data_IF_858591968732
#
_entry.id   IF_858591968732
#
_cell.length_a   1.000
_cell.length_b   1.000
_cell.length_c   1.000
_cell.angle_alpha   90.00
_cell.angle_beta   90.00
_cell.angle_gamma   90.00
#
_symmetry.space_group_name_H-M   'P 1'
#
loop_
_entity.id
_entity.type
_entity.pdbx_description
1 polymer ?
#
# COMPACT_ATOMS: atom_id res chain seq x y z
N UNK A 1 -2.58 -2.90 -8.61
CA UNK A 1 -3.04 -3.68 -7.73
C UNK A 1 -2.41 -5.07 -7.79
N UNK A 2 -2.05 -5.72 -6.72
CA UNK A 2 -1.53 -6.88 -6.73
C UNK A 2 -2.54 -8.41 -7.36
N UNK A 3 -3.50 -8.21 -6.08
CA UNK A 3 -4.11 -10.04 -6.47
C UNK A 3 -5.67 -9.22 -6.18
N UNK A 4 -6.71 -9.58 -6.55
CA UNK A 4 -8.37 -9.04 -7.14
C UNK A 4 -8.95 -10.11 -7.21
N UNK A 5 -10.05 -9.98 -5.83
CA UNK A 5 -11.09 -11.36 -5.79
C UNK A 5 -12.26 -10.42 -5.73
N UNK A 6 -13.44 -11.07 -6.55
CA UNK A 6 -15.07 -10.37 -6.70
C UNK A 6 -15.55 -9.29 -7.56
N UNK A 7 -14.92 -9.58 -8.93
CA UNK A 7 -15.17 -8.62 -9.65
C UNK A 7 -16.74 -9.08 -10.32
N UNK A 8 -16.67 -10.28 -10.98
CA UNK A 8 -17.14 -11.62 -11.31
C UNK A 8 -18.68 -11.29 -11.15
N UNK A 9 -20.11 -11.36 -11.17
CA UNK A 9 -21.59 -11.66 -10.78
C UNK A 9 -21.51 -12.76 -11.61
N UNK A 10 -22.22 -13.76 -10.76
CA UNK A 10 -23.08 -12.86 -9.09
C UNK A 10 -22.13 -13.97 -7.92
N UNK A 11 -21.01 -15.19 -8.34
CA UNK A 11 -20.76 -15.48 -7.55
C UNK A 11 -19.18 -15.34 -6.94
N UNK A 12 -18.76 -14.70 -7.48
CA UNK A 12 -17.09 -14.51 -7.91
C UNK A 12 -16.50 -14.67 -6.96
N UNK A 13 -14.92 -14.76 -6.50
CA UNK A 13 -14.18 -14.72 -5.32
C UNK A 13 -14.74 -15.78 -4.16
N UNK A 14 -15.62 -16.83 -4.45
CA UNK A 14 -15.91 -17.37 -2.82
C UNK A 14 -14.77 -19.01 -2.70
N UNK A 15 -14.73 -19.21 -1.60
CA UNK A 15 -14.22 -20.28 -1.57
C UNK A 15 -13.12 -20.49 -2.48
N UNK A 16 -11.96 -19.72 -2.09
CA UNK A 16 -10.41 -19.43 -2.49
C UNK A 16 -9.35 -19.70 -1.36
N UNK A 17 -8.66 -20.36 -2.26
CA UNK A 17 -7.39 -20.17 -0.87
C UNK A 17 -6.20 -19.31 -1.44
N UNK A 18 -5.51 -18.09 -1.00
CA UNK A 18 -4.56 -17.72 -1.14
C UNK A 18 -3.48 -18.06 -0.16
N UNK A 19 -2.52 -18.37 -0.73
CA UNK A 19 -1.22 -19.06 0.54
C UNK A 19 0.22 -18.80 -0.21
N UNK A 20 0.46 -18.68 1.08
CA UNK A 20 2.46 -18.67 0.34
C UNK A 20 2.69 -17.56 -0.59
N UNK A 21 2.09 -16.41 -0.79
CA UNK A 21 2.44 -15.40 -1.83
C UNK A 21 2.94 -14.66 -1.36
N UNK A 22 3.96 -13.77 -2.38
CA UNK A 22 4.86 -12.40 -2.06
C UNK A 22 4.40 -11.12 -2.90
N UNK A 23 3.58 -10.27 -2.18
CA UNK A 23 2.45 -9.77 -2.63
C UNK A 23 3.27 -8.06 -2.47
N UNK A 24 3.71 -7.59 -3.58
CA UNK A 24 4.35 -5.92 -2.80
C UNK A 24 4.14 -5.10 -4.16
N UNK A 25 4.90 -4.11 -4.01
CA UNK A 25 5.09 -2.87 -4.66
C UNK A 25 3.55 -2.38 -5.44
N UNK A 26 2.29 -2.59 -5.08
CA UNK A 26 0.94 -2.56 -5.29
C UNK A 26 0.93 -0.78 -5.37
N UNK A 27 0.58 -0.46 -6.22
CA UNK A 27 0.08 1.24 -6.34
C UNK A 27 -1.48 1.13 -5.21
N UNK A 28 -2.33 0.47 -5.85
CA UNK A 28 -3.55 0.81 -5.10
C UNK A 28 -3.99 0.02 -4.38
N UNK A 29 -3.73 -1.39 -4.23
CA UNK A 29 -4.31 -2.13 -3.23
C UNK A 29 -3.32 -3.75 -3.33
N UNK A 30 -2.00 -4.43 -2.08
CA UNK A 30 -2.27 -5.15 -2.47
C UNK A 30 -2.92 -6.56 -2.84
N UNK A 31 -3.98 -6.87 -1.80
CA UNK A 31 -4.97 -7.54 -2.30
C UNK A 31 -6.49 -6.73 -1.89
N UNK A 32 -6.77 -7.08 -2.94
CA UNK A 32 -8.70 -6.19 -2.66
C UNK A 32 -9.40 -7.30 -2.70
N UNK A 33 -10.36 -7.38 -2.04
CA UNK A 33 -11.59 -8.45 -1.59
C UNK A 33 -12.69 -7.80 -1.75
N UNK A 34 -13.37 -7.57 -2.93
CA UNK A 34 -14.55 -6.68 -3.26
C UNK A 34 -15.61 -7.30 -3.22
N UNK A 35 -15.54 -8.62 -3.51
CA UNK A 35 -16.63 -9.82 -3.17
C UNK A 35 -16.17 -10.89 -3.13
N UNK A 36 -16.99 -11.77 -2.18
CA UNK A 36 -16.53 -13.04 -1.93
C UNK A 36 -16.73 -13.58 -0.45
N UNK A 37 -17.31 -15.00 -0.16
CA UNK A 37 -17.41 -15.51 1.21
C UNK A 37 -15.89 -17.09 1.46
N UNK A 38 -15.67 -16.91 2.43
CA UNK A 38 -15.26 -18.60 3.00
C UNK A 38 -13.63 -18.47 1.64
N UNK A 39 -12.88 -17.58 1.96
CA UNK A 39 -11.70 -17.78 1.56
C UNK A 39 -10.69 -17.67 2.71
N UNK A 40 -9.56 -18.40 2.10
CA UNK A 40 -8.55 -18.18 3.44
C UNK A 40 -7.17 -17.65 2.63
N UNK A 41 -6.76 -17.08 3.33
CA UNK A 41 -5.83 -16.13 3.36
C UNK A 41 -4.56 -16.30 4.23
N UNK A 42 -3.26 -16.98 4.11
CA UNK A 42 -2.19 -17.51 5.22
C UNK A 42 -1.13 -17.53 4.61
N UNK A 43 -0.15 -16.56 5.40
CA UNK A 43 1.58 -17.38 5.34
C UNK A 43 1.64 -16.65 3.87
N UNK A 44 1.04 -15.58 3.49
CA UNK A 44 1.37 -15.00 2.31
C UNK A 44 2.37 -13.15 2.99
N UNK A 45 3.02 -13.07 2.28
CA UNK A 45 3.84 -11.82 2.79
C UNK A 45 3.53 -10.21 1.43
N UNK A 46 2.89 -9.42 2.33
CA UNK A 46 2.19 -8.30 1.71
C UNK A 46 2.80 -6.84 2.23
N UNK A 47 3.89 -6.92 1.84
CA UNK A 47 5.12 -5.59 1.75
C UNK A 47 5.10 -4.79 1.04
N UNK A 48 5.25 -3.34 1.44
CA UNK A 48 5.59 -2.17 0.44
C UNK A 48 4.65 -1.52 -0.60
N UNK A 49 3.58 -2.07 -0.46
CA UNK A 49 2.49 -1.48 -1.39
C UNK A 49 2.59 -0.07 -0.86
N UNK A 50 2.09 0.79 -1.92
CA UNK A 50 1.83 2.43 -2.00
C UNK A 50 0.68 2.18 -1.81
N UNK A 51 -0.86 1.70 -1.64
CA UNK A 51 -2.13 1.81 -0.87
C UNK A 51 -2.09 0.99 0.38
N UNK A 52 -3.09 0.07 0.35
CA UNK A 52 -3.49 -0.76 1.58
C UNK A 52 -2.72 -2.13 1.16
N UNK A 53 -2.38 -2.90 2.31
CA UNK A 53 -1.81 -4.05 1.84
C UNK A 53 -2.81 -5.07 2.32
N UNK A 54 -4.29 -4.88 2.60
CA UNK A 54 -5.62 -5.52 2.20
C UNK A 54 -6.69 -4.95 2.15
N UNK A 55 -7.56 -4.69 1.56
CA UNK A 55 -8.53 -3.42 1.25
C UNK A 55 -9.89 -5.26 1.16
N UNK A 56 -10.54 -4.57 1.84
CA UNK A 56 -12.24 -5.00 2.13
C UNK A 56 -13.46 -3.81 1.05
N UNK A 57 -13.80 -4.82 0.62
CA UNK A 57 -15.14 -3.69 0.09
C UNK A 57 -15.04 -3.78 -1.65
N UNK A 58 -16.59 -4.01 -1.85
CA UNK A 58 -16.54 -3.59 -3.52
C UNK A 58 -18.11 -2.86 -3.32
N UNK A 59 -18.46 -2.35 -5.07
CA UNK A 59 -19.50 -1.62 -5.45
C UNK A 59 -21.01 -2.95 -4.55
N UNK A 60 -20.81 -3.81 -4.89
CA UNK A 60 -21.92 -5.04 -4.20
C UNK A 60 -21.72 -6.06 -3.10
N UNK A 61 -22.35 -5.50 -2.02
CA UNK A 61 -21.34 -5.80 -1.17
C UNK A 61 -21.39 -7.27 -0.13
N UNK A 62 -21.12 -8.21 -0.31
CA UNK A 62 -20.72 -9.11 0.65
C UNK A 62 -19.35 -9.94 0.65
N UNK A 63 -18.45 -9.76 1.41
CA UNK A 63 -17.56 -10.05 1.55
C UNK A 63 -17.17 -10.71 3.43
N UNK A 64 -18.21 -11.67 3.55
CA UNK A 64 -17.87 -12.26 5.29
C UNK A 64 -17.37 -13.52 4.93
N UNK A 65 -17.27 -14.26 6.20
CA UNK A 65 -16.36 -15.22 6.57
C UNK A 65 -15.22 -15.68 5.74
N UNK A 66 -14.68 -14.81 5.51
CA UNK A 66 -13.00 -14.69 4.84
C UNK A 66 -12.23 -14.95 6.32
N UNK A 67 -11.23 -15.94 6.24
CA UNK A 67 -10.51 -16.62 7.16
C UNK A 67 -8.79 -16.13 6.72
N UNK A 68 -8.03 -14.87 7.36
CA UNK A 68 -6.25 -14.34 7.52
C UNK A 68 -5.68 -14.43 8.67
N UNK A 69 -5.29 -15.42 8.29
CA UNK A 69 -3.79 -15.66 9.52
C UNK A 69 -2.30 -16.22 9.14
N UNK A 70 -1.62 -15.92 9.95
CA UNK A 70 -0.35 -16.56 9.26
C UNK A 70 0.36 -15.61 7.97
N UNK A 71 -0.59 -14.47 8.00
CA UNK A 71 0.09 -13.16 7.16
C UNK A 71 1.04 -12.40 7.91
N UNK A 72 1.97 -11.69 6.56
CA UNK A 72 2.77 -10.89 7.41
C UNK A 72 2.40 -9.35 6.48
N UNK A 73 1.72 -8.70 6.86
CA UNK A 73 1.58 -7.52 6.84
C UNK A 73 2.61 -6.35 7.45
N UNK A 74 3.58 -5.74 5.97
CA UNK A 74 4.79 -4.60 6.69
C UNK A 74 5.18 -3.95 5.15
N UNK A 75 5.36 -2.43 6.03
CA UNK A 75 5.61 -1.37 5.03
C UNK A 75 4.56 -1.02 3.94
N UNK A 76 3.39 -1.16 4.62
CA UNK A 76 2.84 -0.60 3.52
C UNK A 76 1.92 0.56 3.60
N UNK A 77 1.81 1.65 3.32
CA UNK A 77 0.88 2.65 3.70
C UNK A 77 -0.05 2.74 4.59
N UNK A 78 -0.52 1.64 4.31
CA UNK A 78 -1.76 0.90 5.53
C UNK A 78 -2.12 -0.35 5.41
N UNK A 79 -1.93 -1.32 6.64
CA UNK A 79 -1.93 -2.45 6.33
C UNK A 79 -3.31 -3.18 6.03
N UNK A 80 -4.51 -1.79 6.71
CA UNK A 80 -5.44 -3.08 6.19
C UNK A 80 -7.11 -1.78 5.99
N UNK A 81 -7.57 -1.65 4.97
CA UNK A 81 -8.15 -0.84 4.72
C UNK A 81 -10.20 -1.05 3.96
N UNK A 82 -10.52 -0.27 4.95
CA UNK A 82 -11.83 -0.56 4.54
C UNK A 82 -12.40 0.76 3.26
N UNK A 83 -12.64 -0.32 2.23
CA UNK A 83 -13.20 0.68 1.15
C UNK A 83 -14.81 1.04 1.16
N UNK A 84 -15.49 0.09 1.48
CA UNK A 84 -16.86 -0.25 1.53
C UNK A 84 -16.94 -1.03 2.72
N UNK A 85 -18.25 -0.48 3.78
CA UNK A 85 -18.87 -1.29 5.60
C UNK A 85 -18.43 -2.71 4.18
N UNK A 86 -17.84 -3.58 4.80
CA UNK A 86 -18.44 -4.98 4.19
C UNK A 86 -19.52 -5.70 5.69
N UNK A 87 -20.34 -6.10 4.65
CA UNK A 87 -21.04 -6.88 5.61
C UNK A 87 -21.20 -8.07 6.01
N UNK A 88 -21.03 -8.64 7.27
CA UNK A 88 -20.88 -9.76 7.59
C UNK A 88 -19.02 -9.83 8.58
N UNK A 89 -18.99 -10.89 8.96
CA UNK A 89 -17.61 -10.59 9.99
C UNK A 89 -16.86 -11.35 9.12
N UNK A 90 -15.63 -11.09 9.01
CA UNK A 90 -13.76 -11.77 8.96
C UNK A 90 -13.47 -12.36 9.93
N UNK A 91 -12.70 -13.01 9.90
CA UNK A 91 -11.59 -13.88 11.18
C UNK A 91 -10.17 -13.28 10.58
N UNK A 92 -9.69 -12.66 11.67
CA UNK A 92 -7.82 -12.37 11.39
C UNK A 92 -7.10 -13.10 12.34
N UNK A 93 -7.71 -14.26 12.67
CA UNK A 93 -6.86 -15.65 13.16
C UNK A 93 -7.77 -16.51 12.88
N UNK A 94 -7.15 -17.96 13.69
CA UNK A 94 -7.69 -19.43 13.56
C UNK A 94 -8.06 -19.93 14.95
N UNK A 95 -8.32 -18.74 15.80
CA UNK A 95 -8.23 -19.09 17.18
C UNK A 95 -7.13 -19.51 17.72
N UNK A 96 -5.61 -19.79 16.81
CA UNK A 96 -4.81 -20.33 17.26
C UNK A 96 -3.53 -19.29 17.76
N UNK A 97 -3.40 -18.55 16.22
CA UNK A 97 -2.66 -17.52 15.76
C UNK A 97 -3.29 -16.91 14.92
N UNK A 98 -2.96 -15.39 14.77
CA UNK A 98 -3.37 -14.12 13.67
C UNK A 98 -2.23 -14.00 12.79
N UNK A 99 -1.80 -12.78 12.44
CA UNK A 99 -1.44 -12.03 11.08
C UNK A 99 0.24 -11.80 11.71
N UNK A 100 1.16 -10.84 11.38
CA UNK A 100 2.07 -10.90 12.08
C UNK A 100 1.76 -9.24 11.26
N UNK A 101 1.45 -7.31 12.03
CA UNK A 101 1.70 -6.52 12.24
C UNK A 101 2.87 -5.20 12.57
N UNK A 102 3.65 -5.26 11.03
CA UNK A 102 4.29 -4.45 11.69
C UNK A 102 4.29 -3.46 12.41
N UNK A 103 3.12 -2.38 12.54
CA UNK A 103 2.70 -1.54 13.49
C UNK A 103 2.59 -1.96 14.48
N UNK A 104 1.92 -3.36 15.33
CA UNK A 104 1.75 -4.24 16.25
C UNK A 104 2.24 -3.44 17.45
N UNK A 105 3.50 -3.30 17.62
CA UNK A 105 4.15 -3.05 18.96
C UNK A 105 4.37 -1.46 19.44
N UNK A 106 4.21 -0.48 17.84
CA UNK A 106 4.17 0.64 17.63
C UNK A 106 2.55 1.20 18.64
N UNK A 107 1.51 0.39 17.98
CA UNK A 107 0.20 0.72 18.15
C UNK A 107 0.04 0.17 19.99
N UNK A 108 0.94 -0.68 20.66
CA UNK A 108 0.60 -1.71 22.00
C UNK A 108 1.89 -1.61 22.49
N UNK A 109 3.06 -1.06 23.00
CA UNK A 109 3.91 -0.74 23.33
C UNK A 109 4.52 -1.36 24.66
N UNK A 110 2.89 -1.85 25.26
CA UNK A 110 3.01 -2.54 26.70
C UNK A 110 2.59 -3.94 26.86
N UNK A 111 2.42 -4.58 25.27
CA UNK A 111 2.15 -5.91 24.93
C UNK A 111 3.22 -6.37 25.22
N UNK A 112 2.39 -7.78 25.75
CA UNK A 112 3.80 -9.01 26.45
C UNK A 112 3.67 -10.04 25.43
N UNK A 113 4.56 -11.35 25.56
CA UNK A 113 4.12 -12.37 24.70
C UNK A 113 3.48 -13.20 25.69
N UNK A 114 2.50 -13.92 25.14
CA UNK A 114 1.48 -15.46 25.69
C UNK A 114 2.24 -16.47 25.93
N UNK A 115 2.67 -16.59 27.30
CA UNK A 115 3.39 -18.27 27.69
C UNK A 115 4.56 -18.47 26.24
N UNK A 116 5.44 -17.53 25.93
CA UNK A 116 6.79 -17.39 25.47
C UNK A 116 5.82 -18.56 23.66
N UNK A 117 4.79 -18.08 23.38
CA UNK A 117 4.13 -18.53 22.14
C UNK A 117 4.76 -17.83 21.13
N UNK A 118 5.20 -16.63 20.69
CA UNK A 118 5.36 -15.66 19.94
C UNK A 118 4.13 -14.76 19.85
N UNK A 119 2.90 -15.24 20.49
CA UNK A 119 1.83 -14.26 19.90
C UNK A 119 1.52 -13.37 21.30
N UNK A 120 1.34 -12.18 20.64
CA UNK A 120 0.96 -10.73 22.00
C UNK A 120 -0.27 -11.37 22.49
N UNK A 121 -0.29 -10.30 23.83
CA UNK A 121 -1.35 -10.46 24.78
C UNK A 121 -2.32 -10.13 24.80
N UNK A 122 -2.28 -8.72 23.83
CA UNK A 122 -3.57 -8.05 23.51
C UNK A 122 -3.90 -7.84 21.90
N UNK A 123 -5.41 -8.02 21.88
CA UNK A 123 -5.24 -8.13 20.63
C UNK A 123 -5.40 -7.01 19.72
N UNK A 124 -5.13 -7.34 18.30
CA UNK A 124 -4.98 -5.93 17.25
C UNK A 124 -6.63 -5.58 16.57
N UNK A 125 -7.07 -4.29 17.53
CA UNK A 125 -8.07 -3.87 16.30
C UNK A 125 -7.88 -3.41 15.07
N UNK A 126 -7.51 -4.32 14.03
CA UNK A 126 -7.80 -4.32 12.95
C UNK A 126 -8.77 -2.99 12.12
N UNK A 127 -10.32 -3.30 12.75
CA UNK A 127 -10.86 -2.26 12.15
C UNK A 127 -12.23 -2.47 13.30
N UNK A 128 -13.52 -1.26 13.06
CA UNK A 128 -14.53 -1.38 14.30
C UNK A 128 -14.87 -2.97 14.43
N UNK A 129 -15.35 -3.86 13.51
CA UNK A 129 -15.82 -5.02 13.42
C UNK A 129 -14.72 -5.89 13.10
N UNK A 130 -13.68 -6.08 12.91
CA UNK A 130 -12.64 -6.86 12.70
C UNK A 130 -11.38 -6.44 13.48
N UNK A 131 -11.45 -7.69 14.50
CA UNK A 131 -10.21 -7.80 15.88
C UNK A 131 -9.34 -9.37 15.66
N UNK A 132 -7.88 -9.09 15.49
CA UNK A 132 -7.10 -10.48 15.25
C UNK A 132 -6.40 -10.66 16.45
N UNK A 133 -7.21 -11.50 17.56
CA UNK A 133 -7.13 -11.84 18.76
C UNK A 133 -5.98 -12.72 19.51
N UNK A 134 -5.17 -12.95 17.83
CA UNK A 134 -3.78 -13.30 18.23
C UNK A 134 -2.67 -12.75 17.62
N UNK A 135 -2.06 -11.55 17.63
CA UNK A 135 -1.13 -11.13 16.92
C UNK A 135 -0.05 -11.79 16.73
N UNK A 136 0.67 -11.57 16.07
CA UNK A 136 2.02 -12.04 16.12
C UNK A 136 3.23 -11.58 16.49
N UNK A 137 3.71 -11.67 17.56
CA UNK A 137 5.00 -10.91 17.58
C UNK A 137 6.40 -10.68 16.89
N UNK A 138 6.83 -11.78 16.28
CA UNK A 138 7.58 -12.04 15.29
C UNK A 138 6.68 -12.30 14.30
N UNK A 139 7.94 -12.13 12.94
CA UNK A 139 7.54 -12.49 11.94
C UNK A 139 7.72 -14.27 11.81
N UNK A 140 6.81 -14.68 11.30
CA UNK A 140 6.51 -16.01 11.08
C UNK A 140 7.55 -16.44 9.82
N UNK A 141 8.31 -17.61 9.77
CA UNK A 141 8.68 -18.07 8.49
C UNK A 141 7.92 -18.29 7.49
N UNK A 142 8.17 -17.98 6.55
CA UNK A 142 7.20 -18.45 4.87
C UNK A 142 8.16 -18.97 4.03
N UNK A 143 9.22 -19.28 4.29
CA UNK A 143 9.65 -19.88 3.21
C UNK A 143 9.64 -21.15 2.59
N UNK A 144 9.25 -21.72 3.57
CA UNK A 144 8.29 -23.09 3.48
C UNK A 144 7.39 -23.98 3.41
N UNK A 145 6.27 -22.35 3.57
CA UNK A 145 4.90 -22.90 4.12
C UNK A 145 4.64 -23.63 2.52
N UNK A 146 4.08 -24.62 2.73
CA UNK A 146 3.08 -25.53 1.62
C UNK A 146 2.25 -25.68 2.44
N UNK A 147 1.20 -25.21 1.11
CA UNK A 147 -0.31 -24.33 2.31
C UNK A 147 -0.82 -25.94 2.76
N UNK A 148 -0.87 -26.24 3.99
CA UNK A 148 -2.19 -27.62 4.44
C UNK A 148 -3.01 -26.96 4.90
N UNK A 149 -4.35 -26.92 4.48
CA UNK A 149 -5.33 -25.83 4.88
C UNK A 149 -5.52 -26.51 6.70
N UNK A 150 -5.91 -25.87 7.45
CA UNK A 150 -6.45 -26.18 8.68
C UNK A 150 -7.62 -26.57 9.11
N UNK A 151 -8.16 -27.57 9.52
CA UNK A 151 -9.30 -27.82 10.41
C UNK A 151 -9.61 -26.83 11.22
N UNK A 152 -11.35 -26.45 11.24
CA UNK A 152 -12.07 -27.27 10.38
C UNK A 152 -12.79 -26.58 8.90
N UNK A 153 -11.56 -25.72 8.66
CA UNK A 153 -11.58 -24.88 7.18
C UNK A 153 -11.73 -25.94 5.85
N UNK A 154 -10.51 -26.92 6.15
CA UNK A 154 -10.63 -28.09 5.21
C UNK A 154 -11.22 -28.81 5.36
N UNK A 155 -12.70 -29.16 6.22
CA UNK A 155 -14.02 -29.62 6.13
C UNK A 155 -14.89 -29.41 5.78
N UNK A 156 -14.65 -27.41 5.68
CA UNK A 156 -15.93 -26.67 5.24
C UNK A 156 -15.88 -26.24 3.70
N UNK A 157 -14.58 -26.46 3.19
CA UNK A 157 -14.25 -26.82 1.73
C UNK A 157 -15.71 -27.70 1.29
N UNK A 158 -16.54 -27.11 -0.28
CA UNK A 158 -17.16 -28.35 -0.80
C UNK A 158 -16.09 -29.29 -1.23
N UNK A 159 -17.09 -30.74 -0.75
CA UNK A 159 -15.90 -32.44 -0.79
C UNK A 159 -15.11 -31.66 -2.57
N UNK A 160 -15.77 -31.63 -3.41
CA UNK A 160 -15.72 -31.58 -5.55
C UNK A 160 -14.18 -30.77 -5.07
N UNK A 161 -13.56 -29.79 -3.86
CA UNK A 161 -12.39 -29.01 -4.38
C UNK A 161 -11.29 -30.01 -3.84
N UNK A 162 -11.87 -30.95 -3.10
CA UNK A 162 -10.35 -31.43 -1.61
C UNK A 162 -10.42 -32.86 -2.87
N UNK A 163 -11.13 -33.20 -3.63
CA UNK A 163 -10.70 -34.62 -4.95
C UNK A 163 -10.66 -33.94 -6.35
N UNK A 164 -9.95 -33.13 -6.28
CA UNK A 164 -9.09 -32.61 -7.56
C UNK A 164 -7.48 -31.89 -7.35
N UNK A 165 -6.91 -33.27 -6.59
CA UNK A 165 -5.32 -33.13 -6.18
C UNK A 165 -4.60 -32.62 -7.22
N UNK A 166 -5.23 -31.91 -8.60
CA UNK A 166 -4.30 -31.52 -9.71
C UNK A 166 -4.73 -30.46 -10.01
N UNK A 167 -4.99 -29.77 -9.63
CA UNK A 167 -4.97 -27.93 -9.73
C UNK A 167 -3.33 -27.49 -9.70
N UNK A 168 -2.93 -27.89 -10.21
CA UNK A 168 -1.45 -27.28 -10.46
C UNK A 168 -1.33 -26.20 -10.76
N UNK A 169 -1.91 -24.83 -10.01
CA UNK A 169 -1.27 -23.45 -9.98
C UNK A 169 -0.04 -22.95 -10.85
N UNK A 170 0.16 -23.31 -12.22
CA UNK A 170 1.74 -22.48 -12.59
C UNK A 170 1.17 -21.23 -12.38
N UNK A 171 2.24 -21.29 -11.00
CA UNK A 171 2.82 -19.74 -11.01
C UNK A 171 3.69 -19.58 -12.05
N UNK A 172 3.54 -18.71 -12.69
CA UNK A 172 3.80 -18.02 -14.11
C UNK A 172 4.63 -16.32 -13.72
N UNK A 173 5.47 -16.58 -12.99
CA UNK A 173 6.78 -15.65 -12.40
C UNK A 173 7.29 -14.62 -14.18
N UNK A 174 6.12 -14.11 -14.07
CA UNK A 174 7.22 -12.96 -15.50
C UNK A 174 6.75 -11.21 -15.48
N UNK A 175 6.84 -10.59 -14.91
CA UNK A 175 7.32 -9.86 -15.23
C UNK A 175 8.42 -8.69 -14.29
N UNK A 176 9.45 -9.15 -14.18
CA UNK A 176 11.23 -8.92 -14.63
C UNK A 176 10.87 -7.97 -15.41
N UNK A 177 10.54 -6.10 -15.33
CA UNK A 177 10.79 -5.13 -16.29
C UNK A 177 12.81 -5.45 -16.09
N UNK A 178 13.02 -5.97 -17.37
CA UNK A 178 14.13 -5.65 -17.73
C UNK A 178 14.54 -4.31 -17.91
N UNK A 179 15.75 -3.68 -17.48
CA UNK A 179 15.57 -2.39 -17.86
C UNK A 179 16.16 -1.97 -19.36
N UNK A 180 15.00 -1.20 -19.80
CA UNK A 180 15.40 -0.73 -21.44
C UNK A 180 16.40 -0.39 -21.43
N UNK A 181 17.38 -0.53 -21.63
CA UNK A 181 18.18 0.70 -21.99
C UNK A 181 18.28 1.76 -23.17
N UNK A 182 18.16 3.34 -22.83
CA UNK A 182 17.61 4.24 -24.14
C UNK A 182 18.36 4.07 -25.32
N UNK A 183 16.89 4.09 -26.61
CA UNK A 183 17.67 3.76 -27.57
C UNK A 183 18.56 4.70 -27.89
N UNK A 184 19.79 4.83 -28.58
CA UNK A 184 20.60 5.25 -29.17
C UNK A 184 20.09 6.54 -29.99
N UNK A 185 20.90 7.71 -30.11
CA UNK A 185 19.70 8.54 -30.94
C UNK A 185 20.17 8.85 -32.40
N UNK A 186 19.50 8.87 -33.07
CA UNK A 186 20.26 8.47 -34.36
C UNK A 186 21.26 9.41 -35.06
N UNK A 187 22.24 8.89 -35.97
CA UNK A 187 23.45 9.67 -36.03
C UNK A 187 22.78 10.88 -37.21
N UNK A 188 22.94 12.39 -36.39
CA UNK A 188 23.11 13.77 -36.95
C UNK A 188 23.80 13.37 -37.99
N UNK A 189 23.62 14.17 -39.28
CA UNK A 189 24.73 14.09 -40.27
C UNK A 189 25.95 15.40 -40.23
N UNK A 190 26.87 15.11 -40.57
CA UNK A 190 27.74 16.27 -40.76
C UNK A 190 27.23 17.36 -41.36
N UNK A 191 27.58 18.28 -40.80
CA UNK A 191 27.36 19.75 -41.85
C UNK A 191 28.22 20.62 -41.99
N UNK A 192 29.88 20.59 -42.81
CA UNK A 192 30.97 21.12 -43.02
C UNK A 192 30.59 22.17 -43.51
N UNK A 193 30.70 23.69 -43.31
CA UNK A 193 31.19 24.95 -43.48
C UNK A 193 31.89 25.83 -42.72
N UNK A 194 32.64 26.33 -43.04
CA UNK A 194 34.09 26.72 -43.35
C UNK A 194 33.51 28.59 -42.85
N UNK A 195 33.66 29.19 -42.08
CA UNK A 195 34.58 30.35 -42.47
C UNK A 195 34.02 31.70 -42.12
N UNK A 196 33.89 33.16 -41.48
CA UNK A 196 34.73 33.98 -41.19
C UNK A 196 34.30 34.65 -40.00
N UNK A 197 35.37 35.75 -39.07
CA UNK A 197 34.81 36.28 -38.37
C UNK A 197 34.87 38.03 -38.41
N UNK A 198 34.49 38.46 -37.59
CA UNK A 198 34.25 39.91 -37.50
C UNK A 198 33.93 39.99 -35.62
N UNK A 199 35.18 40.73 -34.97
CA UNK A 199 34.60 41.08 -33.57
C UNK A 199 34.04 42.50 -33.23
N UNK A 200 32.98 42.08 -32.15
CA UNK A 200 33.18 43.27 -31.72
C UNK A 200 32.65 43.16 -30.05
N UNK A 201 33.45 43.87 -29.39
CA UNK A 201 34.27 43.82 -28.00
C UNK A 201 32.49 44.64 -26.98
N UNK A 202 31.80 44.21 -25.80
CA UNK A 202 31.35 44.93 -25.15
C UNK A 202 31.35 44.58 -23.47
N UNK A 203 31.96 45.53 -22.75
CA UNK A 203 32.94 45.17 -21.58
C UNK A 203 31.32 44.83 -20.38
N UNK A 204 31.84 44.66 -19.03
CA UNK A 204 31.05 45.10 -17.88
C UNK A 204 30.11 43.96 -17.11
N UNK A 205 30.48 43.02 -15.78
CA UNK A 205 31.17 44.48 -14.55
C UNK A 205 31.43 42.69 -13.95
N UNK A 206 32.52 43.04 -13.08
CA UNK A 206 32.21 41.78 -12.02
C UNK A 206 32.22 43.38 -10.60
N UNK A 207 31.81 43.07 -9.31
CA UNK A 207 31.39 43.59 -8.65
C UNK A 207 31.81 42.44 -7.45
N UNK A 208 32.75 43.14 -6.78
CA UNK A 208 33.17 42.58 -5.43
C UNK A 208 33.08 43.42 -4.40
N UNK A 209 32.32 43.64 -3.42
CA UNK A 209 32.71 44.39 -2.27
C UNK A 209 31.31 43.46 -1.26
N UNK A 210 32.11 43.43 -0.28
CA UNK A 210 33.01 43.98 1.21
C UNK A 210 32.57 42.97 2.54
N UNK A 211 33.53 42.90 3.01
CA UNK A 211 33.62 42.71 3.98
C UNK A 211 32.81 43.47 5.26
N UNK A 212 32.24 42.88 6.71
CA UNK A 212 31.73 43.59 7.83
C UNK A 212 32.15 42.86 8.67
N UNK A 213 32.96 42.96 9.40
CA UNK A 213 33.32 42.22 11.02
C UNK A 213 33.18 43.06 11.88
N UNK A 214 32.25 41.83 12.78
CA UNK A 214 31.76 42.28 14.38
C UNK A 214 32.13 40.67 14.89
N UNK A 215 33.30 40.72 16.29
CA UNK A 215 33.44 39.78 16.52
C UNK A 215 32.87 39.85 18.15
N UNK A 216 31.87 38.84 17.89
CA UNK A 216 31.34 38.87 19.51
C UNK A 216 31.23 37.01 19.65
N UNK A 217 30.89 36.66 20.75
CA UNK A 217 31.70 35.47 21.34
C UNK A 217 31.14 33.95 20.57
N UNK A 218 31.33 33.06 20.64
CA UNK A 218 31.29 31.79 19.89
C UNK A 218 30.21 31.18 20.94
N UNK A 219 28.75 31.06 20.54
CA UNK A 219 27.79 29.73 20.96
C UNK A 219 27.75 29.18 19.91
N UNK A 220 28.40 27.65 20.21
CA UNK A 220 27.91 26.71 19.29
C UNK A 220 26.58 26.25 18.62
N UNK A 221 26.43 26.38 17.36
CA UNK A 221 25.26 26.27 16.55
C UNK A 221 24.61 24.76 17.19
N UNK A 222 23.82 24.65 17.65
CA UNK A 222 23.08 23.02 17.49
C UNK A 222 23.02 22.52 16.11
N UNK A 223 22.45 21.57 16.02
CA UNK A 223 22.42 20.96 15.22
C UNK A 223 21.06 21.80 14.21
N UNK A 224 21.23 22.46 13.34
CA UNK A 224 20.48 23.09 12.32
C UNK A 224 19.29 21.78 11.98
N UNK A 225 18.52 21.36 11.96
CA UNK A 225 17.52 20.70 11.64
C UNK A 225 16.94 21.48 10.20
N UNK A 226 17.08 21.07 8.76
CA UNK A 226 16.49 21.97 7.75
C UNK A 226 15.42 20.28 7.74
N UNK A 227 14.36 20.68 7.98
CA UNK A 227 12.82 20.15 7.25
C UNK A 227 13.03 19.65 5.87
N UNK A 228 13.29 19.26 5.09
CA UNK A 228 13.21 18.43 3.76
C UNK A 228 11.50 18.19 3.56
N UNK A 229 10.30 18.95 3.46
CA UNK A 229 9.31 18.71 3.14
C UNK A 229 8.93 18.05 1.50
N UNK A 230 9.43 16.96 1.34
CA UNK A 230 9.24 16.56 0.27
C UNK A 230 7.84 16.12 0.02
N UNK A 231 7.03 17.40 -0.64
CA UNK A 231 5.62 16.92 -1.12
C UNK A 231 6.10 15.94 -2.57
N UNK A 232 4.96 15.11 -2.24
CA UNK A 232 4.92 13.92 -3.63
C UNK A 232 3.96 14.56 -4.36
N UNK A 233 4.12 14.04 -5.78
CA UNK A 233 2.97 14.82 -6.85
C UNK A 233 1.21 14.26 -6.64
N UNK A 234 1.61 12.90 -5.99
CA UNK A 234 0.25 12.58 -5.27
C UNK A 234 -0.43 13.33 -4.05
N UNK A 235 0.46 13.35 -3.67
CA UNK A 235 -0.05 14.90 -2.35
C UNK A 235 -0.81 16.18 -2.96
N UNK A 236 0.29 16.52 -4.43
CA UNK A 236 -0.52 17.99 -4.43
C UNK A 236 -1.75 17.61 -5.25
N UNK A 237 -2.07 16.45 -6.29
CA UNK A 237 -3.24 16.11 -7.16
C UNK A 237 -4.35 16.03 -6.12
N UNK A 238 -3.86 15.15 -4.51
CA UNK A 238 -5.67 15.52 -3.41
C UNK A 238 -5.74 16.65 -3.29
N UNK A 239 -4.30 17.77 -2.97
CA UNK A 239 -4.86 19.48 -2.29
C UNK A 239 -5.29 20.21 -3.79
N UNK A 240 -5.51 19.88 -4.44
CA UNK A 240 -6.07 20.51 -6.14
C UNK A 240 -7.67 19.56 -6.16
N UNK A 241 -7.60 18.70 -5.96
CA UNK A 241 -8.77 17.78 -6.17
C UNK A 241 -9.87 18.72 -4.92
N UNK A 242 -9.46 18.47 -3.78
CA UNK A 242 -10.01 18.76 -2.96
C UNK A 242 -10.56 20.74 -2.77
N UNK A 243 -9.72 21.29 -3.30
CA UNK A 243 -9.55 22.64 -3.49
C UNK A 243 -10.89 22.97 -4.90
N UNK A 244 -10.81 21.84 -5.46
CA UNK A 244 -11.86 22.45 -7.00
C UNK A 244 -13.23 21.94 -6.38
N UNK A 245 -13.48 20.93 -5.74
CA UNK A 245 -14.69 20.74 -4.88
C UNK A 245 -15.28 21.45 -3.58
N UNK A 246 -14.44 22.33 -3.12
CA UNK A 246 -14.55 23.70 -2.45
C UNK A 246 -14.94 24.48 -2.89
N UNK A 247 -14.69 24.70 -4.44
CA UNK A 247 -14.85 26.28 -5.27
C UNK A 247 -16.36 25.85 -5.70
N UNK A 248 -16.72 24.58 -6.22
CA UNK A 248 -17.71 23.91 -6.83
C UNK A 248 -18.90 24.46 -5.80
N UNK A 249 -18.77 23.68 -4.43
CA UNK A 249 -19.88 23.83 -4.00
C UNK A 249 -20.37 24.88 -3.34
N UNK A 250 -19.08 25.76 -2.75
CA UNK A 250 -19.61 27.83 -2.51
C UNK A 250 -20.38 28.12 -3.84
N UNK A 251 -19.99 27.77 -5.23
CA UNK A 251 -20.76 28.43 -6.27
C UNK A 251 -22.10 28.08 -6.68
N UNK A 252 -22.55 26.57 -6.16
CA UNK A 252 -23.91 26.14 -6.26
C UNK A 252 -24.81 26.54 -5.08
N UNK A 253 -23.82 27.08 -3.75
CA UNK A 253 -24.72 27.54 -2.51
C UNK A 253 -24.87 29.00 -3.14
N UNK A 254 -24.42 30.07 -3.63
CA UNK A 254 -24.21 30.95 -4.35
C UNK A 254 -25.60 31.51 -5.19
N UNK A 255 -24.99 30.47 -6.33
CA UNK A 255 -26.60 30.36 -7.20
C UNK A 255 -27.65 30.02 -6.58
N UNK A 256 -27.86 29.01 -5.68
CA UNK A 256 -29.61 28.52 -5.17
C UNK A 256 -29.58 29.48 -3.99
N UNK A 257 -28.67 30.55 -3.56
CA UNK A 257 -29.21 31.94 -2.93
C UNK A 257 -29.86 33.01 -3.56
N UNK A 258 -29.25 33.06 -4.80
CA UNK A 258 -29.19 33.89 -6.10
C UNK A 258 -30.88 33.47 -6.15
N UNK A 259 -31.14 32.50 -6.96
CA UNK A 259 -32.91 31.71 -7.30
C UNK A 259 -33.42 31.95 -6.71
N UNK A 260 -33.60 31.84 -4.90
CA UNK A 260 -34.67 32.15 -4.01
C UNK A 260 -35.05 33.39 -3.89
N UNK A 261 -34.22 34.50 -4.34
CA UNK A 261 -34.87 35.94 -4.71
C UNK A 261 -35.42 36.52 -5.81
N UNK A 262 -35.78 35.62 -6.86
CA UNK A 262 -36.52 36.08 -7.84
C UNK A 262 -37.92 35.09 -8.02
#
# INVERSE_FOLDING_TARGET
MGVAFGYANPVGGSFNILAGNIIEGASLWGILLGQGSYNVFYGNLIANNIGDGLALGGTYITAPDNLFFCNIFMNNNNNFGIKWEPTGQNYFDNEIKGNYWDDYLLKYPNTTELNNSGIGVIPFLVYTNGTDNYPLLRKPDVSGIVPTLPEPWASKLPIALLDNPKITYTYSPSITSTPTTPPTPPNSPTISSTVNPTSTALSSTSTNTSNFSTQQPTRSPGPSTSIDVTINNNQLSYIVAISLIAIGTIGLLVYLKKRKKR
#
